data_IF_395644174434
#
_entry.id   IF_395644174434
#
_cell.length_a   1.000
_cell.length_b   1.000
_cell.length_c   1.000
_cell.angle_alpha   90.00
_cell.angle_beta   90.00
_cell.angle_gamma   90.00
#
_symmetry.space_group_name_H-M   'P 1'
#
loop_
_entity.id
_entity.type
_entity.pdbx_description
1 polymer ?
#
# COMPACT_ATOMS: atom_id res chain seq x y z
N UNK A 1 23.22 19.79 -12.53
CA UNK A 1 24.33 19.74 -11.78
C UNK A 1 23.84 18.18 -10.87
N UNK A 2 24.80 16.97 -10.55
CA UNK A 2 24.69 16.14 -9.70
C UNK A 2 25.24 16.33 -8.54
N UNK A 3 24.42 16.13 -7.67
CA UNK A 3 24.89 16.21 -6.13
C UNK A 3 25.09 15.06 -5.33
N UNK A 4 25.91 14.79 -4.60
CA UNK A 4 26.61 13.46 -3.88
C UNK A 4 26.22 13.33 -2.61
N UNK A 5 25.45 12.10 -2.10
CA UNK A 5 25.31 11.99 -0.65
C UNK A 5 26.51 12.83 0.15
N UNK A 6 26.11 13.78 1.34
CA UNK A 6 27.35 14.57 2.01
C UNK A 6 27.68 16.16 1.65
N UNK A 7 26.99 16.39 0.06
CA UNK A 7 27.33 17.66 -0.46
C UNK A 7 26.14 18.49 0.18
N UNK A 8 26.09 19.73 0.76
CA UNK A 8 25.07 20.83 0.86
C UNK A 8 24.04 20.33 1.79
N UNK A 9 23.93 18.94 2.66
CA UNK A 9 23.05 18.44 3.42
C UNK A 9 22.58 17.55 3.09
N UNK A 10 22.72 17.06 1.20
CA UNK A 10 21.77 15.95 0.63
C UNK A 10 22.23 14.51 1.04
N UNK A 11 20.89 13.85 1.50
CA UNK A 11 20.91 12.63 1.95
C UNK A 11 21.39 11.49 0.55
N UNK A 12 20.77 11.68 -0.54
CA UNK A 12 20.93 11.32 -1.91
C UNK A 12 21.33 11.89 -2.60
N UNK A 13 21.55 10.90 -3.67
CA UNK A 13 22.15 11.56 -5.24
C UNK A 13 20.89 12.09 -5.79
N UNK A 14 21.56 13.46 -6.03
CA UNK A 14 20.57 14.31 -7.05
C UNK A 14 20.88 14.87 -7.75
N UNK A 15 20.03 15.03 -9.26
CA UNK A 15 20.17 15.79 -10.36
C UNK A 15 19.48 17.25 -10.67
N UNK A 16 20.34 18.10 -10.21
CA UNK A 16 19.27 19.25 -10.21
C UNK A 16 18.30 19.44 -9.56
N UNK A 17 18.92 19.14 -8.70
CA UNK A 17 18.08 19.65 -7.23
C UNK A 17 17.25 18.41 -6.87
N UNK A 18 16.49 17.21 -7.99
CA UNK A 18 15.93 16.58 -7.66
C UNK A 18 16.98 14.73 -6.95
N UNK A 19 15.94 13.99 -6.36
CA UNK A 19 17.00 12.81 -5.97
C UNK A 19 16.75 11.92 -7.04
N UNK A 20 17.61 11.26 -7.27
CA UNK A 20 17.97 10.50 -8.41
C UNK A 20 17.03 9.47 -8.46
N UNK A 21 17.03 9.03 -7.08
CA UNK A 21 16.10 8.12 -6.54
C UNK A 21 15.21 8.20 -5.76
N UNK A 22 13.81 8.26 -5.93
CA UNK A 22 12.97 9.00 -4.70
C UNK A 22 12.79 7.42 -3.99
N UNK A 23 13.50 7.40 -2.72
CA UNK A 23 12.76 6.23 -1.96
C UNK A 23 11.76 6.59 -1.23
N UNK A 24 10.30 6.26 -1.64
CA UNK A 24 9.43 7.14 -0.75
C UNK A 24 8.94 6.05 0.52
N UNK A 25 9.48 6.29 1.79
CA UNK A 25 8.81 5.74 3.09
C UNK A 25 7.22 5.62 3.02
N UNK A 26 6.30 4.70 3.32
CA UNK A 26 5.16 4.74 3.54
C UNK A 26 5.14 5.41 5.35
N UNK A 27 4.32 6.23 5.21
CA UNK A 27 3.52 6.99 6.24
C UNK A 27 2.47 6.49 6.86
N UNK A 28 2.11 6.86 7.89
CA UNK A 28 0.77 7.09 8.21
C UNK A 28 -0.11 8.30 7.81
N UNK A 29 -1.19 7.91 7.54
CA UNK A 29 -2.10 9.04 6.62
C UNK A 29 -1.80 8.69 5.24
N UNK A 30 -0.79 7.99 4.73
CA UNK A 30 -0.47 7.29 3.40
C UNK A 30 -2.10 6.78 2.88
N UNK A 31 -2.23 7.02 1.36
CA UNK A 31 -3.03 6.41 0.24
C UNK A 31 -1.78 5.17 -0.49
N UNK A 32 -2.30 3.96 -0.18
CA UNK A 32 -1.20 3.00 -0.66
C UNK A 32 -2.00 1.93 -1.45
N UNK A 33 -1.23 1.94 -2.91
CA UNK A 33 -1.77 1.15 -3.69
C UNK A 33 -1.52 -0.40 -3.86
N UNK A 34 -1.85 -1.17 -3.15
CA UNK A 34 -2.07 -2.47 -2.83
C UNK A 34 -2.29 -3.79 -3.95
N UNK A 35 -1.68 -4.98 -4.19
CA UNK A 35 -2.15 -6.40 -4.50
C UNK A 35 -2.54 -6.84 -3.59
N UNK A 36 -3.29 -8.17 -3.47
CA UNK A 36 -3.78 -8.92 -2.87
C UNK A 36 -2.98 -10.28 -3.02
N UNK A 37 -1.65 -10.36 -2.43
CA UNK A 37 -1.05 -11.83 -2.03
C UNK A 37 -1.54 -13.17 -1.64
N UNK A 38 -2.62 -12.81 -0.85
CA UNK A 38 -3.24 -13.70 -0.34
C UNK A 38 -4.23 -13.61 0.54
N UNK A 39 -5.39 -14.21 0.70
CA UNK A 39 -6.75 -13.80 1.61
C UNK A 39 -6.93 -15.00 2.40
N UNK A 40 -7.51 -14.78 3.77
CA UNK A 40 -7.93 -15.52 4.59
C UNK A 40 -8.95 -14.91 4.70
N UNK A 41 -10.15 -16.00 5.71
CA UNK A 41 -11.87 -14.98 6.26
C UNK A 41 -11.24 -14.08 6.58
N UNK A 42 -10.49 -14.05 7.95
CA UNK A 42 -10.25 -12.89 8.68
C UNK A 42 -9.17 -11.79 8.35
N UNK A 43 -8.46 -12.04 7.48
CA UNK A 43 -7.44 -11.23 7.16
C UNK A 43 -6.78 -11.23 5.79
N UNK A 44 -6.45 -9.77 4.87
CA UNK A 44 -5.82 -10.53 4.26
C UNK A 44 -4.23 -10.03 4.06
N UNK A 45 -3.39 -10.66 2.90
CA UNK A 45 -2.10 -9.67 2.90
C UNK A 45 -2.04 -9.06 1.61
N UNK A 46 -1.53 -8.57 1.89
CA UNK A 46 -1.15 -7.33 0.60
C UNK A 46 0.23 -6.71 0.43
N UNK A 47 0.61 -6.15 -0.97
CA UNK A 47 1.81 -5.91 -1.32
C UNK A 47 1.87 -4.55 -2.06
N UNK A 48 2.43 -3.57 -0.94
CA UNK A 48 2.40 -2.14 -1.65
C UNK A 48 2.87 -1.63 -2.92
N UNK A 49 2.16 -1.30 -4.06
CA UNK A 49 3.03 -1.50 -5.26
C UNK A 49 3.29 0.52 -5.29
N UNK A 50 2.42 1.02 -4.70
CA UNK A 50 2.34 2.44 -5.04
C UNK A 50 2.12 3.18 -3.76
N UNK A 51 2.49 4.49 -3.37
CA UNK A 51 2.20 4.95 -2.13
C UNK A 51 1.85 6.88 -2.97
N UNK A 52 0.90 7.07 -2.41
CA UNK A 52 0.08 8.62 -3.28
C UNK A 52 0.21 8.57 -4.71
N UNK A 53 -0.17 7.56 -5.51
CA UNK A 53 -0.06 7.69 -6.95
C UNK A 53 0.98 7.87 -7.69
N UNK A 54 2.67 7.84 -6.79
CA UNK A 54 3.88 6.96 -6.78
C UNK A 54 4.10 5.35 -7.04
N UNK A 55 4.95 5.08 -8.23
CA UNK A 55 5.13 3.69 -7.66
C UNK A 55 6.62 3.32 -6.71
N UNK A 56 6.52 2.37 -5.45
CA UNK A 56 7.89 2.42 -5.07
C UNK A 56 8.55 1.05 -6.13
N UNK A 57 9.82 1.24 -5.34
CA UNK A 57 10.69 -0.02 -5.85
C UNK A 57 11.01 -0.93 -4.64
N UNK A 58 10.46 -0.41 -3.17
CA UNK A 58 10.36 -1.69 -2.36
C UNK A 58 9.24 -2.16 -2.25
N UNK A 59 9.04 -3.39 -1.72
CA UNK A 59 7.87 -4.49 -1.31
C UNK A 59 7.53 -4.00 0.10
N UNK A 60 6.74 -3.67 0.55
CA UNK A 60 6.46 -3.24 1.89
C UNK A 60 5.50 -4.62 2.21
N UNK A 61 4.88 -4.91 2.66
CA UNK A 61 3.55 -5.86 3.05
C UNK A 61 2.87 -5.30 3.83
N UNK A 62 1.48 -5.40 3.31
CA UNK A 62 0.56 -4.56 4.40
C UNK A 62 -0.72 -5.77 4.50
N UNK A 63 -1.30 -5.61 6.01
CA UNK A 63 -2.25 -6.72 6.57
C UNK A 63 -3.54 -5.69 6.60
N UNK A 64 -4.96 -6.20 5.80
CA UNK A 64 -5.87 -5.67 5.92
C UNK A 64 -6.95 -6.58 7.23
N UNK A 65 -7.49 -6.44 7.98
CA UNK A 65 -8.28 -7.07 8.94
C UNK A 65 -9.87 -7.07 8.95
N UNK A 66 -10.50 -7.83 9.25
CA UNK A 66 -11.83 -7.57 8.91
C UNK A 66 -12.66 -6.71 9.42
N UNK A 67 -12.37 -6.69 11.04
CA UNK A 67 -12.28 -5.29 11.52
C UNK A 67 -11.87 -3.85 11.03
N UNK A 68 -11.00 -3.71 9.93
CA UNK A 68 -10.43 -2.86 9.79
C UNK A 68 -11.65 -2.43 8.00
N UNK A 69 -11.78 -3.08 7.36
CA UNK A 69 -12.61 -3.20 6.44
C UNK A 69 -14.15 -2.72 6.59
N UNK A 70 -14.99 -2.53 7.63
CA UNK A 70 -16.16 -1.62 7.34
C UNK A 70 -16.85 -1.64 8.90
N UNK A 71 -16.92 -0.39 9.68
CA UNK A 71 -17.41 -0.60 11.31
C UNK A 71 -18.99 -1.58 11.15
N UNK A 72 -19.62 -1.53 10.37
CA UNK A 72 -21.12 -2.28 10.25
C UNK A 72 -21.39 -3.45 9.57
N UNK A 73 -20.52 -4.19 9.42
CA UNK A 73 -20.94 -5.52 8.60
C UNK A 73 -21.52 -6.76 9.48
N UNK A 74 -22.01 -6.89 8.17
CA UNK A 74 -23.13 -8.77 9.19
C UNK A 74 -22.20 -9.54 9.53
N UNK A 75 -22.54 -10.57 10.56
CA UNK A 75 -21.72 -11.64 10.78
C UNK A 75 -21.40 -12.44 10.00
N UNK A 76 -21.83 -12.55 8.29
CA UNK A 76 -21.59 -13.66 8.06
C UNK A 76 -20.31 -13.12 6.41
N UNK A 77 -20.10 -11.92 6.55
CA UNK A 77 -19.32 -11.69 5.23
C UNK A 77 -18.12 -11.57 5.67
N UNK A 78 -17.56 -12.32 4.68
CA UNK A 78 -15.81 -13.02 4.97
C UNK A 78 -15.18 -12.49 3.68
N UNK A 79 -13.54 -11.90 4.20
CA UNK A 79 -12.84 -11.45 3.32
C UNK A 79 -12.36 -12.33 1.99
N UNK A 80 -12.37 -13.14 2.28
CA UNK A 80 -12.49 -14.32 0.54
C UNK A 80 -13.74 -13.94 -0.13
N UNK A 81 -14.74 -13.34 0.26
CA UNK A 81 -16.30 -13.37 -0.55
C UNK A 81 -15.72 -11.96 -1.42
N UNK A 82 -15.08 -11.16 -0.92
CA UNK A 82 -14.59 -9.80 -0.86
C UNK A 82 -13.43 -9.45 -2.16
N UNK A 83 -12.40 -10.17 -1.16
CA UNK A 83 -10.95 -9.93 -2.15
C UNK A 83 -10.51 -11.48 -2.99
N UNK A 84 -9.94 -10.98 -3.83
CA UNK A 84 -9.66 -12.45 -4.39
C UNK A 84 -8.16 -12.20 -4.88
N UNK A 85 -7.03 -13.29 -4.58
CA UNK A 85 -5.80 -13.10 -5.21
C UNK A 85 -5.42 -12.29 -6.25
N UNK A 86 -4.68 -11.57 -6.30
CA UNK A 86 -4.39 -10.37 -7.49
C UNK A 86 -5.18 -9.38 -7.77
N UNK A 87 -6.04 -9.11 -6.97
CA UNK A 87 -6.78 -7.70 -7.10
C UNK A 87 -6.17 -6.53 -6.72
N UNK A 88 -6.43 -5.44 -7.20
CA UNK A 88 -5.72 -4.35 -6.99
C UNK A 88 -6.85 -3.37 -6.38
N UNK A 89 -6.23 -2.65 -5.07
CA UNK A 89 -7.03 -1.24 -4.91
C UNK A 89 -6.20 -0.39 -3.88
N UNK A 90 -6.98 0.54 -3.48
CA UNK A 90 -6.28 1.34 -2.76
C UNK A 90 -6.82 1.37 -1.48
N UNK A 91 -5.87 1.88 -0.58
CA UNK A 91 -5.85 1.40 1.03
C UNK A 91 -5.11 2.44 1.75
N UNK A 92 -5.91 2.86 3.16
CA UNK A 92 -5.27 4.00 4.27
C UNK A 92 -4.19 3.26 5.08
N UNK A 93 -3.04 3.72 5.03
CA UNK A 93 -2.24 2.88 5.95
C UNK A 93 -2.23 3.98 7.63
N UNK A 94 -2.85 3.63 8.76
CA UNK A 94 -3.13 3.67 9.60
C UNK A 94 -2.03 3.31 10.39
N UNK A 95 -1.54 2.20 10.75
CA UNK A 95 -0.27 1.87 11.56
C UNK A 95 1.00 1.02 10.95
N UNK A 96 1.74 1.56 11.48
CA UNK A 96 3.31 0.31 11.67
C UNK A 96 2.79 -1.00 12.16
N UNK A 97 2.28 -2.22 11.59
CA UNK A 97 2.55 -3.56 12.51
C UNK A 97 4.34 -4.06 12.78
N UNK A 98 3.95 -4.53 14.10
CA UNK A 98 5.12 -5.26 14.82
C UNK A 98 5.89 -6.34 14.34
N UNK A 99 5.04 -7.06 12.88
CA UNK A 99 5.61 -8.23 12.02
C UNK A 99 5.79 -8.31 10.79
N UNK A 100 6.32 -6.80 10.55
CA UNK A 100 6.62 -6.33 9.08
C UNK A 100 6.12 -6.16 8.30
N UNK A 101 4.68 -6.08 8.90
CA UNK A 101 3.33 -5.87 8.05
C UNK A 101 2.63 -4.48 7.97
N UNK A 102 2.22 -3.05 7.48
CA UNK A 102 1.72 -2.38 7.91
C UNK A 102 0.41 -2.58 8.04
N UNK A 103 -0.75 -1.79 8.92
CA UNK A 103 -2.05 -2.32 8.98
C UNK A 103 -2.69 -1.36 8.52
N UNK A 104 -3.55 -1.49 7.52
CA UNK A 104 -4.04 -0.54 6.31
C UNK A 104 -5.99 -0.89 6.72
N UNK A 105 -6.52 -0.03 6.56
CA UNK A 105 -7.72 -0.15 6.41
C UNK A 105 -9.00 0.61 5.05
N UNK A 106 -9.51 0.04 4.47
CA UNK A 106 -10.30 0.84 3.46
C UNK A 106 -11.04 1.84 4.00
N UNK A 107 -10.45 2.88 3.20
CA UNK A 107 -11.14 4.32 3.28
C UNK A 107 -12.46 4.49 3.15
N UNK A 108 -13.36 4.54 4.09
CA UNK A 108 -14.95 4.37 3.95
C UNK A 108 -15.18 5.79 2.70
N UNK A 109 -16.26 5.03 2.20
CA UNK A 109 -17.31 5.74 1.09
C UNK A 109 -16.50 6.80 0.06
N UNK A 110 -15.68 6.51 -0.57
CA UNK A 110 -15.43 6.81 -2.01
C UNK A 110 -13.87 6.14 -2.50
N UNK A 111 -13.36 5.26 -1.88
CA UNK A 111 -12.13 5.11 -2.51
C UNK A 111 -12.56 3.28 -2.96
N UNK A 112 -13.65 2.49 -3.19
CA UNK A 112 -13.77 1.27 -3.59
C UNK A 112 -13.30 0.82 -4.85
N UNK A 113 -12.41 -0.15 -4.64
CA UNK A 113 -11.98 -0.88 -5.58
C UNK A 113 -11.47 -0.12 -6.99
N UNK A 114 -10.69 0.51 -7.24
CA UNK A 114 -9.97 1.35 -8.22
C UNK A 114 -9.89 0.12 -9.46
N UNK A 115 -9.62 -1.18 -9.27
CA UNK A 115 -9.29 -2.21 -10.41
C UNK A 115 -9.52 -3.42 -9.83
N UNK A 116 -10.73 -3.92 -10.12
CA UNK A 116 -10.93 -5.31 -10.09
C UNK A 116 -10.20 -6.22 -12.00
N UNK A 117 -9.18 -6.76 -11.21
CA UNK A 117 -8.28 -7.33 -13.08
C UNK A 117 -7.50 -6.29 -13.56
N UNK A 118 -6.29 -6.31 -13.45
CA UNK A 118 -5.26 -5.66 -14.74
C UNK A 118 -4.72 -7.47 -14.64
N UNK A 119 -5.14 -8.14 -15.55
CA UNK A 119 -5.01 -9.81 -16.10
C UNK A 119 -3.92 -8.15 -17.65
N UNK A 120 -2.71 -8.72 -17.08
CA UNK A 120 -1.49 -8.21 -17.66
C UNK A 120 -0.59 -7.17 -17.25
N UNK A 121 0.52 -7.42 -16.70
CA UNK A 121 1.37 -6.74 -16.58
C UNK A 121 2.46 -8.08 -17.14
N UNK A 122 2.60 -7.88 -18.58
CA UNK A 122 3.72 -9.05 -18.91
C UNK A 122 4.53 -7.58 -19.03
#
# INVERSE_FOLDING_TARGET
MLQFPGEDGCQLLSKNGQPLKQIIFPKIGNIARCIVDKVTPSQAFLYILGLDGMKTRIKYRAVLKLNDYKSNVDDKTFLTNIYKKGDVFDVLIHGFGDHNGMFVSTVSDGLGVVLQNIKNFR
#
